data_IF_436451347880
#
_entry.id   IF_436451347880
#
_cell.length_a   1.000
_cell.length_b   1.000
_cell.length_c   1.000
_cell.angle_alpha   90.00
_cell.angle_beta   90.00
_cell.angle_gamma   90.00
#
_symmetry.space_group_name_H-M   'P 1'
#
loop_
_entity.id
_entity.type
_entity.pdbx_description
1 polymer ?
#
# COMPACT_ATOMS: atom_id res chain seq x y z
N UNK A 1 -30.49 -9.96 -44.22
CA UNK A 1 -29.65 -8.77 -44.60
C UNK A 1 -28.70 -9.77 -44.95
N UNK A 2 -28.09 -9.11 -46.00
CA UNK A 2 -26.91 -9.74 -46.60
C UNK A 2 -25.63 -9.72 -46.22
N UNK A 3 -24.99 -10.96 -45.80
CA UNK A 3 -23.29 -10.50 -45.08
C UNK A 3 -22.41 -9.90 -46.02
N UNK A 4 -21.80 -9.05 -45.53
CA UNK A 4 -20.19 -8.71 -45.73
C UNK A 4 -19.26 -9.98 -46.38
N UNK A 5 -18.82 -9.46 -47.57
CA UNK A 5 -17.60 -10.16 -47.78
C UNK A 5 -16.31 -9.06 -47.88
N UNK A 6 -14.87 -9.91 -47.02
CA UNK A 6 -13.92 -8.87 -46.87
C UNK A 6 -12.87 -9.80 -47.96
N UNK A 7 -11.96 -8.89 -48.41
CA UNK A 7 -10.88 -9.16 -48.74
C UNK A 7 -9.70 -9.70 -47.54
N UNK A 8 -8.12 -9.64 -48.11
CA UNK A 8 -7.30 -10.35 -47.34
C UNK A 8 -7.17 -9.17 -46.28
N UNK A 9 -7.30 -8.20 -46.35
CA UNK A 9 -7.04 -6.88 -45.75
C UNK A 9 -7.66 -6.77 -44.89
N UNK A 10 -9.00 -7.90 -44.81
CA UNK A 10 -10.51 -7.81 -43.74
C UNK A 10 -11.21 -6.15 -43.98
N UNK A 11 -10.92 -5.82 -45.92
CA UNK A 11 -11.63 -4.73 -45.96
C UNK A 11 -12.86 -5.00 -47.07
N UNK A 12 -14.07 -4.46 -46.76
CA UNK A 12 -15.16 -5.48 -47.61
C UNK A 12 -15.31 -5.26 -48.97
N UNK A 13 -15.29 -6.30 -49.59
CA UNK A 13 -15.56 -5.79 -51.15
C UNK A 13 -16.69 -6.19 -51.64
N UNK A 14 -17.75 -6.69 -50.58
CA UNK A 14 -18.95 -6.30 -51.05
C UNK A 14 -19.71 -6.21 -49.39
N UNK A 15 -20.83 -4.75 -50.01
CA UNK A 15 -21.54 -4.36 -48.75
C UNK A 15 -23.06 -4.97 -47.60
N UNK A 16 -22.34 -5.36 -46.51
CA UNK A 16 -23.41 -6.20 -45.44
C UNK A 16 -23.14 -5.96 -43.94
N UNK A 17 -23.57 -7.20 -43.14
CA UNK A 17 -23.47 -7.15 -42.05
C UNK A 17 -22.43 -8.20 -41.84
N UNK A 18 -21.63 -7.91 -40.52
CA UNK A 18 -20.39 -9.14 -40.62
C UNK A 18 -20.35 -9.04 -38.80
N UNK A 19 -20.10 -9.96 -37.73
CA UNK A 19 -19.75 -9.94 -35.95
C UNK A 19 -18.40 -9.68 -36.20
N UNK A 20 -18.30 -8.72 -35.56
CA UNK A 20 -16.63 -9.25 -35.04
C UNK A 20 -16.67 -9.01 -33.44
N UNK A 21 -15.90 -9.10 -33.08
CA UNK A 21 -15.01 -9.47 -31.53
C UNK A 21 -14.51 -8.44 -31.08
N UNK A 22 -14.37 -7.53 -30.29
CA UNK A 22 -13.93 -6.19 -29.47
C UNK A 22 -13.24 -6.65 -28.12
N UNK A 23 -11.93 -6.21 -28.34
CA UNK A 23 -10.96 -5.90 -27.63
C UNK A 23 -10.55 -4.81 -27.01
N UNK A 24 -9.51 -4.99 -25.79
CA UNK A 24 -9.30 -3.47 -25.40
C UNK A 24 -7.76 -3.09 -26.36
N UNK A 25 -7.50 -2.21 -26.14
CA UNK A 25 -6.38 -1.94 -27.14
C UNK A 25 -4.97 -1.53 -26.16
N UNK A 26 -5.28 -1.38 -25.08
CA UNK A 26 -4.18 -1.83 -24.03
C UNK A 26 -3.53 -3.05 -23.51
N UNK A 27 -5.63 -3.64 -22.88
CA UNK A 27 -5.07 -5.03 -22.20
C UNK A 27 -5.11 -5.95 -23.24
N UNK A 28 -5.84 -5.95 -24.50
CA UNK A 28 -6.18 -6.99 -25.51
C UNK A 28 -7.37 -7.66 -24.84
N UNK A 29 -7.92 -7.36 -23.83
CA UNK A 29 -8.84 -8.05 -23.19
C UNK A 29 -10.33 -7.97 -23.99
N UNK A 30 -10.69 -9.36 -24.55
CA UNK A 30 -12.60 -9.47 -25.00
C UNK A 30 -13.13 -8.68 -24.30
N UNK A 31 -14.16 -7.56 -24.78
CA UNK A 31 -15.02 -6.42 -24.10
C UNK A 31 -16.33 -6.74 -24.55
N UNK A 32 -16.64 -7.39 -25.96
CA UNK A 32 -17.88 -7.70 -26.56
C UNK A 32 -18.06 -8.46 -27.89
N UNK A 33 -19.30 -8.44 -28.36
CA UNK A 33 -19.72 -8.98 -29.82
C UNK A 33 -20.75 -7.94 -30.13
N UNK A 34 -19.96 -7.51 -31.46
CA UNK A 34 -20.68 -6.55 -31.95
C UNK A 34 -21.12 -7.11 -33.41
N UNK A 35 -22.32 -6.45 -34.38
CA UNK A 35 -22.68 -6.46 -35.85
C UNK A 35 -22.42 -5.06 -36.50
N UNK A 36 -21.63 -5.20 -37.02
CA UNK A 36 -21.32 -4.04 -37.80
C UNK A 36 -21.99 -4.16 -39.44
N UNK A 37 -22.17 -3.24 -39.88
CA UNK A 37 -22.74 -2.99 -41.05
C UNK A 37 -21.05 -2.08 -42.01
N UNK A 38 -20.79 -3.29 -42.96
CA UNK A 38 -19.65 -2.48 -44.35
C UNK A 38 -19.82 -1.97 -45.14
N UNK A 39 -19.55 -0.43 -45.30
CA UNK A 39 -19.85 -0.57 -46.99
C UNK A 39 -18.77 -0.92 -47.69
N UNK A 40 -19.03 -1.06 -49.02
CA UNK A 40 -17.33 -1.52 -49.92
C UNK A 40 -16.86 -0.24 -49.76
N UNK A 41 -15.39 -0.97 -49.47
CA UNK A 41 -13.95 -0.64 -49.26
C UNK A 41 -13.83 0.29 -48.05
N UNK A 42 -14.65 -0.61 -47.51
CA UNK A 42 -14.38 -0.38 -45.51
C UNK A 42 -14.17 -1.39 -44.69
N UNK A 43 -13.44 -1.22 -43.74
CA UNK A 43 -12.87 -2.33 -42.98
C UNK A 43 -13.25 -2.70 -41.85
N UNK A 44 -13.20 -3.89 -40.92
CA UNK A 44 -13.52 -3.79 -39.73
C UNK A 44 -13.26 -2.86 -38.43
N UNK A 45 -13.93 -2.75 -37.70
CA UNK A 45 -13.60 -1.38 -36.77
C UNK A 45 -12.04 -1.72 -36.09
N UNK A 46 -11.09 -0.84 -35.62
CA UNK A 46 -9.88 -0.92 -34.84
C UNK A 46 -10.35 -2.01 -33.70
N UNK A 47 -9.33 -2.71 -33.37
CA UNK A 47 -9.06 -3.52 -31.99
C UNK A 47 -10.42 -4.45 -32.02
N UNK A 48 -10.70 -5.01 -33.31
CA UNK A 48 -11.79 -5.99 -33.24
C UNK A 48 -11.20 -7.41 -34.37
N UNK A 49 -11.45 -8.31 -34.35
CA UNK A 49 -11.39 -9.58 -35.29
C UNK A 49 -12.48 -10.39 -35.54
N UNK A 50 -12.60 -11.41 -36.34
CA UNK A 50 -13.56 -12.02 -36.73
C UNK A 50 -12.86 -13.48 -36.36
N UNK A 51 -12.49 -14.07 -35.52
CA UNK A 51 -12.05 -15.25 -34.50
C UNK A 51 -12.97 -14.90 -33.42
N UNK A 52 -13.79 -15.92 -33.18
CA UNK A 52 -15.16 -15.66 -32.01
C UNK A 52 -13.56 -16.32 -30.62
N UNK A 53 -13.91 -15.42 -29.86
CA UNK A 53 -13.07 -15.69 -28.21
C UNK A 53 -13.71 -16.86 -27.79
N UNK A 54 -12.95 -17.77 -26.93
CA UNK A 54 -12.91 -19.56 -26.11
C UNK A 54 -14.45 -18.94 -25.19
N UNK A 55 -15.19 -19.87 -24.60
CA UNK A 55 -15.96 -19.88 -23.46
C UNK A 55 -15.40 -19.61 -22.55
N UNK A 56 -15.93 -18.76 -21.76
CA UNK A 56 -15.66 -18.46 -20.25
C UNK A 56 -15.03 -19.51 -19.01
N UNK A 57 -13.67 -19.01 -18.45
CA UNK A 57 -12.90 -20.02 -17.63
C UNK A 57 -12.84 -19.07 -16.36
N UNK A 58 -13.10 -19.64 -15.24
CA UNK A 58 -13.28 -18.51 -13.74
C UNK A 58 -11.63 -18.95 -13.37
N UNK A 59 -10.92 -17.93 -13.25
CA UNK A 59 -9.86 -17.20 -12.75
C UNK A 59 -9.25 -17.05 -13.72
N UNK A 60 -9.71 -16.83 -15.20
CA UNK A 60 -9.07 -16.41 -16.23
C UNK A 60 -9.57 -14.92 -17.13
N UNK A 61 -8.86 -14.35 -17.35
CA UNK A 61 -9.42 -13.66 -18.54
C UNK A 61 -9.33 -13.84 -20.29
N UNK A 62 -10.41 -13.32 -21.08
CA UNK A 62 -9.89 -14.35 -22.79
C UNK A 62 -9.09 -12.41 -23.21
N UNK A 63 -8.03 -12.74 -23.80
CA UNK A 63 -7.24 -11.87 -24.61
C UNK A 63 -6.52 -12.15 -25.76
N UNK A 64 -6.65 -11.29 -26.45
CA UNK A 64 -5.82 -11.68 -27.79
C UNK A 64 -4.24 -11.55 -28.18
N UNK A 65 -3.71 -12.82 -28.38
CA UNK A 65 -2.57 -12.92 -28.36
C UNK A 65 -1.40 -11.78 -28.87
N UNK A 66 -0.30 -11.64 -28.29
CA UNK A 66 0.56 -10.36 -28.48
C UNK A 66 0.51 -9.98 -30.08
N UNK A 67 0.59 -11.26 -30.98
CA UNK A 67 0.59 -10.80 -32.68
C UNK A 67 -0.80 -10.54 -33.06
N UNK A 68 -1.95 -10.47 -31.89
CA UNK A 68 -3.07 -10.60 -32.27
C UNK A 68 -3.96 -11.17 -33.56
N UNK A 69 -3.69 -12.68 -33.42
CA UNK A 69 -3.92 -13.35 -34.55
C UNK A 69 -4.70 -14.97 -33.87
N UNK A 70 -4.67 -14.85 -32.58
CA UNK A 70 -5.55 -15.60 -31.94
C UNK A 70 -6.05 -15.28 -29.99
N UNK A 71 -6.97 -16.08 -29.87
CA UNK A 71 -7.16 -15.48 -28.10
C UNK A 71 -6.45 -16.53 -27.14
N UNK A 72 -6.32 -15.89 -26.21
CA UNK A 72 -5.80 -16.80 -25.28
C UNK A 72 -6.10 -16.57 -23.66
N UNK A 73 -6.23 -17.53 -22.92
CA UNK A 73 -6.41 -17.75 -21.47
C UNK A 73 -4.96 -16.87 -20.98
N UNK A 74 -5.51 -15.90 -19.85
CA UNK A 74 -4.36 -15.00 -19.11
C UNK A 74 -4.94 -15.18 -17.67
N UNK A 75 -4.50 -15.49 -16.51
CA UNK A 75 -4.90 -15.43 -15.00
C UNK A 75 -5.18 -14.20 -15.34
N UNK A 76 -6.37 -14.28 -14.28
CA UNK A 76 -6.78 -13.23 -13.82
C UNK A 76 -7.12 -12.67 -12.14
N UNK A 77 -5.95 -12.03 -11.49
CA UNK A 77 -5.86 -12.31 -10.33
C UNK A 77 -6.17 -11.02 -9.83
N UNK A 78 -7.12 -9.69 -10.41
CA UNK A 78 -7.99 -8.41 -10.48
C UNK A 78 -8.25 -8.21 -9.09
N UNK A 79 -7.93 -7.40 -8.53
CA UNK A 79 -8.55 -7.38 -6.80
C UNK A 79 -8.09 -7.79 -5.85
N UNK A 80 -6.80 -8.79 -6.19
CA UNK A 80 -6.32 -8.95 -5.18
C UNK A 80 -5.11 -8.26 -4.56
N UNK A 81 -4.50 -8.65 -3.44
CA UNK A 81 -3.90 -7.44 -2.64
C UNK A 81 -2.57 -8.08 -2.88
N UNK A 82 -1.47 -8.03 -3.09
CA UNK A 82 -0.24 -7.88 -3.64
C UNK A 82 0.97 -7.27 -2.48
N UNK A 83 2.21 -7.56 -2.29
CA UNK A 83 3.23 -6.85 -1.72
C UNK A 83 4.32 -6.88 -2.20
N UNK A 84 4.94 -5.94 -2.19
CA UNK A 84 6.52 -5.65 -2.76
C UNK A 84 7.82 -6.44 -1.80
N UNK A 85 8.26 -7.85 -2.18
CA UNK A 85 9.34 -8.70 -1.43
C UNK A 85 10.48 -7.54 -0.91
N UNK A 86 10.89 -6.41 -1.56
CA UNK A 86 11.48 -5.70 -1.42
C UNK A 86 10.97 -4.43 -0.32
N UNK A 87 9.93 -4.11 -0.33
CA UNK A 87 9.55 -2.94 0.60
C UNK A 87 8.72 -2.65 1.34
N UNK A 88 7.83 -3.99 1.29
CA UNK A 88 6.40 -4.87 2.04
C UNK A 88 5.42 -3.85 1.42
N UNK A 89 5.73 -2.75 0.33
CA UNK A 89 4.45 -2.35 0.26
C UNK A 89 3.27 -2.77 -0.60
N UNK A 90 2.16 -2.71 -0.29
CA UNK A 90 0.76 -2.91 -0.91
C UNK A 90 0.70 -2.44 -2.11
N UNK A 91 -0.07 -3.52 -3.14
CA UNK A 91 -0.68 -2.80 -4.26
C UNK A 91 -1.80 -4.02 -4.57
N UNK A 92 -2.81 -2.73 -5.37
CA UNK A 92 -3.67 -3.87 -6.11
C UNK A 92 -3.26 -4.40 -7.28
N UNK A 93 -3.41 -5.62 -7.88
CA UNK A 93 -3.91 -6.04 -9.31
C UNK A 93 -4.84 -5.23 -9.74
N UNK A 94 -4.46 -4.84 -10.89
CA UNK A 94 -5.56 -4.06 -11.60
C UNK A 94 -5.88 -4.60 -13.48
N UNK A 95 -4.87 -5.21 -13.48
CA UNK A 95 -4.85 -5.88 -14.72
C UNK A 95 -5.09 -7.23 -15.05
N UNK A 96 -5.06 -8.30 -15.93
CA UNK A 96 -5.06 -9.64 -16.67
C UNK A 96 -3.72 -9.89 -16.60
N UNK A 97 -2.90 -10.96 -16.27
CA UNK A 97 -1.69 -11.14 -16.69
C UNK A 97 -1.17 -11.77 -14.80
N UNK A 98 0.00 -12.68 -14.94
CA UNK A 98 0.54 -13.46 -14.23
C UNK A 98 1.36 -12.11 -12.83
N UNK A 99 1.72 -12.56 -11.60
CA UNK A 99 2.13 -11.65 -10.63
C UNK A 99 3.40 -11.36 -11.10
N UNK A 100 3.11 -9.59 -10.77
CA UNK A 100 4.35 -8.85 -10.99
C UNK A 100 5.66 -9.68 -10.26
N UNK A 101 6.82 -9.47 -11.10
CA UNK A 101 8.43 -9.80 -10.57
C UNK A 101 8.25 -9.45 -9.03
N UNK A 102 9.18 -9.86 -7.17
CA UNK A 102 9.37 -9.23 -6.63
C UNK A 102 8.04 -8.88 -5.97
N UNK A 103 6.92 -9.82 -5.64
CA UNK A 103 6.21 -9.55 -5.21
C UNK A 103 5.40 -11.20 -4.66
N UNK A 104 5.13 -11.03 -3.30
CA UNK A 104 3.91 -11.84 -2.84
C UNK A 104 2.59 -11.58 -2.66
N UNK A 105 1.67 -12.42 -2.41
CA UNK A 105 0.24 -12.10 -1.87
C UNK A 105 0.08 -12.53 0.35
N UNK A 106 1.59 -12.80 0.59
CA UNK A 106 1.77 -13.06 1.88
C UNK A 106 1.72 -11.17 2.50
N UNK A 107 0.96 -10.73 3.01
CA UNK A 107 1.05 -9.35 3.60
C UNK A 107 2.34 -9.99 5.36
N UNK A 108 3.16 -8.03 4.82
CA UNK A 108 4.13 -8.18 6.51
C UNK A 108 3.45 -8.07 7.62
N UNK A 109 3.74 -8.85 8.79
CA UNK A 109 3.24 -8.23 9.87
C UNK A 109 3.74 -6.99 11.11
N UNK A 110 4.22 -6.59 10.89
CA UNK A 110 5.29 -5.59 10.97
C UNK A 110 5.77 -4.62 10.01
N UNK A 111 6.30 -3.48 10.22
CA UNK A 111 7.11 -2.29 9.14
C UNK A 111 8.40 -3.08 9.51
N UNK A 112 9.34 -3.93 10.06
CA UNK A 112 10.48 -4.33 10.20
C UNK A 112 10.69 -5.86 9.25
N UNK A 113 9.71 -6.26 9.08
CA UNK A 113 9.47 -7.58 8.66
C UNK A 113 10.76 -7.43 6.88
N UNK A 114 11.42 -7.90 6.65
CA UNK A 114 12.09 -8.68 5.36
C UNK A 114 11.71 -10.09 5.05
N UNK A 115 12.17 -10.04 3.47
CA UNK A 115 11.26 -11.20 2.21
C UNK A 115 12.84 -11.88 2.61
N UNK A 116 12.71 -13.04 3.42
CA UNK A 116 13.71 -14.06 3.54
C UNK A 116 13.66 -14.83 1.94
N UNK A 117 12.89 -14.80 0.86
CA UNK A 117 12.49 -16.06 -0.43
C UNK A 117 11.52 -16.40 -0.16
N UNK A 118 10.96 -16.74 0.85
CA UNK A 118 9.76 -17.73 1.29
C UNK A 118 8.80 -17.24 2.30
N UNK A 119 9.44 -16.26 3.30
CA UNK A 119 8.14 -15.59 4.02
C UNK A 119 8.83 -14.21 4.31
N UNK A 120 8.00 -13.95 5.13
CA UNK A 120 8.57 -12.62 5.76
C UNK A 120 9.04 -12.44 7.44
N UNK A 121 10.37 -12.26 7.53
CA UNK A 121 10.89 -12.41 8.86
C UNK A 121 11.14 -10.91 9.45
N UNK A 122 10.89 -10.99 10.95
CA UNK A 122 11.18 -9.60 11.62
C UNK A 122 12.55 -9.18 11.64
N UNK A 123 13.08 -8.09 11.23
CA UNK A 123 14.15 -7.46 11.80
C UNK A 123 14.04 -7.20 13.63
N UNK A 124 14.04 -8.10 14.46
CA UNK A 124 14.02 -7.48 15.60
C UNK A 124 15.19 -6.52 16.51
N UNK A 125 15.92 -6.40 15.70
CA UNK A 125 17.14 -5.62 16.29
C UNK A 125 16.70 -4.26 15.60
N UNK A 126 16.21 -4.03 14.32
CA UNK A 126 15.53 -2.68 13.88
C UNK A 126 13.99 -2.23 14.54
N UNK A 127 13.46 -3.09 15.06
CA UNK A 127 12.43 -3.19 15.58
C UNK A 127 12.47 -2.71 17.22
N UNK A 128 13.38 -3.32 17.92
CA UNK A 128 14.29 -3.11 18.89
C UNK A 128 14.59 -1.52 19.65
N UNK A 129 15.76 -1.22 18.42
CA UNK A 129 16.80 0.11 17.91
C UNK A 129 15.33 1.05 18.34
N UNK A 130 14.01 0.71 17.04
CA UNK A 130 12.86 1.67 17.41
C UNK A 130 12.02 2.08 18.10
N UNK A 131 11.93 0.89 19.20
CA UNK A 131 11.34 0.89 20.59
C UNK A 131 12.00 1.72 21.23
N UNK A 132 13.32 1.90 21.79
CA UNK A 132 14.38 2.61 22.48
C UNK A 132 14.34 4.09 21.87
N UNK A 133 14.32 4.22 20.86
CA UNK A 133 13.89 5.33 19.72
C UNK A 133 12.98 6.53 20.48
N UNK A 134 12.01 5.14 20.14
CA UNK A 134 10.79 6.06 20.72
C UNK A 134 10.74 5.95 22.57
N UNK A 135 11.11 5.55 22.77
CA UNK A 135 11.32 5.43 24.58
C UNK A 135 11.95 6.94 24.61
N UNK A 136 13.33 7.11 24.14
CA UNK A 136 13.96 8.64 24.32
C UNK A 136 12.66 9.48 24.11
N UNK A 137 12.46 9.41 23.21
CA UNK A 137 11.41 10.71 23.07
C UNK A 137 10.23 10.76 23.86
N UNK A 138 10.09 9.78 24.50
CA UNK A 138 8.92 9.74 25.29
C UNK A 138 9.71 10.02 26.44
N UNK A 139 10.53 9.81 26.94
CA UNK A 139 12.09 10.67 28.13
C UNK A 139 11.82 12.47 27.76
N UNK A 140 12.04 12.65 26.94
CA UNK A 140 12.45 13.66 26.72
C UNK A 140 10.86 14.43 26.99
N UNK A 141 9.73 14.08 26.04
CA UNK A 141 8.13 14.94 26.31
C UNK A 141 8.13 14.67 28.10
N UNK A 142 7.92 13.56 29.57
CA UNK A 142 7.82 13.34 30.30
C UNK A 142 8.60 14.55 30.78
N UNK A 143 9.53 14.56 30.66
CA UNK A 143 10.71 16.17 30.90
C UNK A 143 9.89 17.05 31.09
N UNK A 144 9.86 17.64 29.72
CA UNK A 144 9.33 19.11 29.23
C UNK A 144 7.93 19.21 29.81
N UNK A 145 7.21 18.30 30.10
CA UNK A 145 5.66 18.23 30.99
C UNK A 145 5.47 18.71 32.02
N UNK A 146 6.49 18.16 32.89
CA UNK A 146 7.64 17.73 34.50
C UNK A 146 7.95 19.92 34.39
N UNK A 147 9.01 19.96 33.44
CA UNK A 147 9.13 21.51 33.34
C UNK A 147 8.47 22.48 33.47
N UNK A 148 7.14 22.35 32.31
CA UNK A 148 5.78 23.16 32.46
C UNK A 148 5.39 22.92 33.53
N UNK A 149 4.87 22.48 34.54
CA UNK A 149 4.05 22.33 35.40
C UNK A 149 5.02 23.02 36.41
N UNK A 150 5.56 23.94 36.59
CA UNK A 150 6.69 24.38 37.79
C UNK A 150 6.95 25.45 37.27
N UNK A 151 6.62 26.31 35.84
CA UNK A 151 6.86 27.16 35.49
C UNK A 151 6.69 28.71 35.93
N UNK A 152 5.69 28.43 36.39
CA UNK A 152 5.66 29.89 37.78
C UNK A 152 6.41 29.50 39.00
N UNK A 153 6.79 28.71 39.39
CA UNK A 153 7.54 28.35 40.16
C UNK A 153 8.91 29.02 39.83
N UNK A 154 9.38 28.32 38.87
CA UNK A 154 10.60 29.14 38.04
C UNK A 154 10.60 30.39 37.53
N UNK A 155 9.87 31.63 37.67
CA UNK A 155 9.52 32.69 37.10
C UNK A 155 9.89 33.42 38.61
N UNK A 156 9.14 32.93 39.58
CA UNK A 156 8.93 33.56 41.09
C UNK A 156 10.57 33.53 40.90
N UNK A 157 11.50 32.37 40.97
CA UNK A 157 12.47 32.23 41.62
C UNK A 157 13.45 33.51 40.72
N UNK A 158 13.52 33.16 39.82
CA UNK A 158 14.08 33.80 38.47
C UNK A 158 14.20 35.37 39.19
N UNK A 159 12.61 36.23 39.64
CA UNK A 159 12.01 37.00 39.95
C UNK A 159 12.69 37.77 41.54
N UNK A 160 13.55 36.90 42.04
CA UNK A 160 14.24 36.73 43.60
C UNK A 160 12.89 37.16 44.53
N UNK A 161 12.14 36.06 44.19
CA UNK A 161 10.43 35.82 45.10
C UNK A 161 10.84 34.79 45.72
N UNK A 162 10.31 35.00 47.47
CA UNK A 162 10.57 33.50 48.43
C UNK A 162 8.99 32.95 47.59
N UNK A 163 9.29 31.63 48.27
CA UNK A 163 8.42 30.39 47.43
C UNK A 163 7.87 30.36 48.67
N UNK A 164 6.50 29.84 48.84
CA UNK A 164 5.70 29.19 49.76
C UNK A 164 6.18 27.80 50.12
N UNK A 165 5.93 26.66 51.55
CA UNK A 165 6.43 25.93 51.53
C UNK A 165 5.46 25.36 50.68
N UNK A 166 4.60 25.15 50.59
CA UNK A 166 3.99 24.47 49.26
C UNK A 166 4.76 24.40 48.08
N UNK A 167 4.74 25.22 47.52
CA UNK A 167 5.69 25.89 46.22
C UNK A 167 7.03 24.98 46.19
N UNK A 168 7.85 25.17 47.39
CA UNK A 168 9.21 24.58 47.46
C UNK A 168 8.74 22.78 47.91
N UNK A 169 7.77 22.08 48.24
CA UNK A 169 7.51 20.45 48.10
C UNK A 169 7.12 20.53 46.89
N UNK A 170 6.81 21.32 46.18
CA UNK A 170 5.97 20.78 45.13
C UNK A 170 7.33 21.06 43.84
N UNK A 171 8.40 21.91 44.13
CA UNK A 171 9.21 21.85 43.35
C UNK A 171 10.26 20.99 42.96
N UNK A 172 10.94 20.21 44.51
CA UNK A 172 11.19 18.99 44.86
C UNK A 172 10.63 17.91 44.21
N UNK A 173 9.55 17.82 44.79
CA UNK A 173 8.84 16.66 43.85
C UNK A 173 9.28 16.16 42.45
N UNK A 174 9.00 17.46 42.02
CA UNK A 174 9.40 17.56 40.36
C UNK A 174 10.71 17.13 40.01
N UNK A 175 11.45 17.74 40.74
CA UNK A 175 12.95 17.78 40.23
C UNK A 175 13.51 16.33 40.72
N UNK A 176 12.61 15.44 41.81
CA UNK A 176 13.27 14.28 42.21
C UNK A 176 12.49 13.41 41.06
N UNK A 177 11.18 14.16 40.19
CA UNK A 177 10.73 13.12 38.86
C UNK A 177 11.04 12.80 38.34
N UNK A 178 11.95 14.38 37.81
CA UNK A 178 12.36 14.50 36.22
C UNK A 178 14.09 13.79 36.47
N UNK A 179 14.36 13.63 37.78
CA UNK A 179 16.09 12.97 37.96
C UNK A 179 15.66 11.38 37.80
N UNK A 180 14.46 10.50 38.91
CA UNK A 180 13.95 9.53 38.16
C UNK A 180 13.38 9.20 36.76
N UNK A 181 13.26 10.03 35.93
CA UNK A 181 12.48 9.95 34.38
C UNK A 181 13.79 9.40 33.55
N UNK A 182 14.94 10.59 33.99
CA UNK A 182 15.95 10.59 33.48
C UNK A 182 16.92 9.21 33.73
N UNK A 183 16.71 8.76 34.91
CA UNK A 183 17.49 7.45 35.83
C UNK A 183 17.24 6.37 34.70
N UNK A 184 15.93 6.40 34.14
CA UNK A 184 15.42 5.05 34.04
C UNK A 184 15.60 4.37 32.68
N UNK A 185 15.83 3.45 32.49
CA UNK A 185 16.21 2.76 31.49
C UNK A 185 15.53 2.28 30.36
N UNK A 186 15.93 3.10 29.02
CA UNK A 186 15.25 2.50 28.17
C UNK A 186 15.35 1.69 27.10
N UNK A 187 16.58 0.84 27.64
CA UNK A 187 17.27 -0.34 26.62
C UNK A 187 16.45 -1.38 27.02
N UNK A 188 15.39 -1.31 27.67
CA UNK A 188 14.34 -2.56 28.21
C UNK A 188 13.13 -2.37 27.18
N UNK A 189 13.22 -1.26 26.47
CA UNK A 189 11.92 -0.92 25.77
C UNK A 189 11.48 -2.34 24.49
N UNK A 190 9.87 -2.59 24.26
CA UNK A 190 8.97 -1.31 24.66
C UNK A 190 8.73 -1.49 26.38
N UNK A 191 9.18 -2.54 26.84
CA UNK A 191 8.42 -2.57 28.59
C UNK A 191 9.32 -1.61 29.13
N UNK A 192 9.31 -0.31 29.07
CA UNK A 192 9.73 0.40 30.14
C UNK A 192 8.85 1.02 31.09
N UNK A 193 8.84 1.29 32.60
CA UNK A 193 8.82 1.32 34.03
C UNK A 193 9.04 3.37 33.68
N UNK A 194 8.01 3.77 33.34
CA UNK A 194 8.09 5.30 34.07
C UNK A 194 7.70 5.45 34.99
N UNK A 195 8.43 6.19 36.21
CA UNK A 195 7.76 7.14 37.26
C UNK A 195 6.69 7.35 37.24
N UNK A 196 5.59 7.88 37.99
CA UNK A 196 4.53 8.55 37.88
C UNK A 196 4.70 10.10 38.35
N UNK A 197 4.21 10.93 37.67
CA UNK A 197 4.48 12.51 38.01
C UNK A 197 3.67 12.43 39.16
N UNK A 198 4.35 13.50 40.64
CA UNK A 198 3.55 13.55 41.71
C UNK A 198 2.57 14.44 41.64
N UNK A 199 1.36 14.04 42.22
CA UNK A 199 -0.10 14.81 42.53
C UNK A 199 0.09 16.27 42.29
N UNK A 200 -0.36 17.28 42.36
CA UNK A 200 -0.73 18.61 41.96
C UNK A 200 -1.01 19.14 43.63
#
# INVERSE_FOLDING_TARGET
MDNAVLNSELIATKAGNITVYNYDGETREYISTSNEYLAIGVGIPAYSCLDAPGTHKAGYAICRSMDLNSWEYVPDHRGEIIYSTETGESKEITAPGDYPENTTTIAPLTPYDKWDGEKWVTDTEAQHSAAVEAAEAQRQSLIDAAMASISLIQLKLRAGRKLTQAETTRLNAVLDYIDAVTATDTSTAPDVIWPELPEA
#
